data_IF_016943871706
#
_entry.id   IF_016943871706
#
_cell.length_a   1.000
_cell.length_b   1.000
_cell.length_c   1.000
_cell.angle_alpha   90.00
_cell.angle_beta   90.00
_cell.angle_gamma   90.00
#
_symmetry.space_group_name_H-M   'P 1'
#
loop_
_entity.id
_entity.type
_entity.pdbx_description
1 polymer ?
#
# COMPACT_ATOMS: atom_id res chain seq x y z
N UNK A 1 8.37 14.62 11.03
CA UNK A 1 7.81 13.23 10.37
C UNK A 1 7.17 12.41 10.17
N UNK A 2 6.32 12.88 11.35
CA UNK A 2 4.59 12.75 11.71
C UNK A 2 3.86 13.53 11.37
N UNK A 3 3.97 14.98 10.75
CA UNK A 3 2.86 15.81 10.28
C UNK A 3 2.51 14.72 8.67
N UNK A 4 3.59 14.26 8.05
CA UNK A 4 3.80 13.98 6.43
C UNK A 4 2.99 12.66 6.22
N UNK A 5 2.66 11.99 7.76
CA UNK A 5 1.69 10.57 7.83
C UNK A 5 0.25 10.72 7.41
N UNK A 6 -0.17 9.80 7.10
CA UNK A 6 -1.79 10.33 7.19
C UNK A 6 -2.23 10.62 8.14
N UNK A 7 -2.32 9.94 9.48
CA UNK A 7 -2.43 10.26 10.97
C UNK A 7 -2.17 11.82 11.45
N UNK A 8 -0.53 11.91 11.03
CA UNK A 8 -0.74 13.68 11.05
C UNK A 8 -1.36 14.81 10.25
N UNK A 9 -1.04 14.34 9.17
CA UNK A 9 -2.27 15.31 8.20
C UNK A 9 -3.98 15.32 8.95
N UNK A 10 -4.82 13.95 9.26
CA UNK A 10 -6.08 14.57 10.01
C UNK A 10 -6.19 14.97 11.31
N UNK A 11 -5.08 15.17 12.24
CA UNK A 11 -4.97 15.76 13.09
C UNK A 11 -4.92 17.41 12.93
N UNK A 12 -3.61 17.49 11.67
CA UNK A 12 -3.53 19.08 11.50
C UNK A 12 -5.09 19.40 11.08
N UNK A 13 -5.94 18.77 10.23
CA UNK A 13 -6.81 19.23 9.78
C UNK A 13 -8.20 19.21 11.40
N UNK A 14 -8.05 18.39 11.94
CA UNK A 14 -8.99 18.24 13.30
C UNK A 14 -8.04 19.45 14.76
N UNK A 15 -7.15 19.89 14.62
CA UNK A 15 -6.85 21.11 15.23
C UNK A 15 -6.58 22.23 14.38
N UNK A 16 -7.24 22.38 13.83
CA UNK A 16 -7.48 23.79 12.78
C UNK A 16 -5.99 24.60 12.39
N UNK A 17 -4.89 23.54 11.70
CA UNK A 17 -3.94 23.97 11.68
C UNK A 17 -3.34 24.57 13.16
N UNK A 18 -3.19 23.74 14.45
CA UNK A 18 -2.47 24.20 15.38
C UNK A 18 -1.36 23.40 15.96
N UNK A 19 -1.67 22.15 15.44
CA UNK A 19 -1.06 20.93 15.85
C UNK A 19 -0.39 20.11 14.54
N UNK A 20 0.96 19.34 14.65
CA UNK A 20 1.45 19.10 13.23
C UNK A 20 1.82 19.93 12.00
N UNK A 21 1.83 21.57 12.49
CA UNK A 21 2.29 22.49 11.64
C UNK A 21 3.36 22.22 10.88
N UNK A 22 2.66 22.27 9.16
CA UNK A 22 4.70 21.91 8.33
C UNK A 22 4.92 23.11 8.26
N UNK A 23 6.05 23.45 8.39
CA UNK A 23 6.65 24.60 8.48
C UNK A 23 6.11 25.56 6.89
N UNK A 24 5.35 26.83 7.80
CA UNK A 24 4.71 27.65 7.10
C UNK A 24 5.24 27.68 5.16
N UNK A 25 4.38 27.85 4.60
CA UNK A 25 4.61 28.05 3.45
C UNK A 25 4.93 29.43 3.02
N UNK A 26 4.67 30.31 4.09
CA UNK A 26 5.04 31.94 4.69
C UNK A 26 6.32 31.86 4.92
N UNK A 27 6.33 31.11 5.78
CA UNK A 27 8.53 30.87 5.98
C UNK A 27 9.05 30.56 4.84
N UNK A 28 8.96 29.60 4.26
CA UNK A 28 9.13 29.13 2.75
C UNK A 28 9.25 30.30 1.73
N UNK A 29 8.20 31.10 1.69
CA UNK A 29 7.82 31.93 0.59
C UNK A 29 8.31 33.44 0.99
N UNK A 30 8.97 33.36 2.45
CA UNK A 30 10.01 34.74 2.95
C UNK A 30 11.18 33.94 2.75
N UNK A 31 11.43 32.58 2.99
CA UNK A 31 13.10 32.38 2.54
C UNK A 31 13.24 32.58 1.05
N UNK A 32 12.53 32.12 -0.09
CA UNK A 32 12.58 32.29 -1.40
C UNK A 32 12.81 34.03 -1.60
N UNK A 33 11.59 34.67 -1.33
CA UNK A 33 11.94 35.57 -1.62
C UNK A 33 13.55 36.70 -1.06
N UNK A 34 13.67 36.30 0.64
CA UNK A 34 15.07 36.44 0.85
C UNK A 34 16.17 35.98 0.13
N UNK A 35 16.16 34.78 -0.64
CA UNK A 35 17.44 34.13 -1.70
C UNK A 35 17.10 34.66 -3.04
N UNK A 36 16.88 35.55 -3.12
CA UNK A 36 16.47 36.52 -4.57
C UNK A 36 15.68 36.28 -5.43
N UNK A 37 14.58 35.48 -5.30
CA UNK A 37 13.83 34.75 -6.35
C UNK A 37 13.53 35.73 -7.77
N UNK A 38 14.50 35.42 -8.64
CA UNK A 38 14.30 36.24 -9.99
C UNK A 38 12.83 35.22 -10.38
N UNK A 39 12.31 36.32 -10.55
CA UNK A 39 10.68 35.95 -11.21
C UNK A 39 10.91 34.83 -12.59
N UNK A 40 10.48 33.82 -11.83
CA UNK A 40 10.23 32.45 -12.64
C UNK A 40 9.45 33.15 -14.21
N UNK A 41 10.25 32.96 -15.49
CA UNK A 41 9.40 33.52 -16.30
C UNK A 41 8.37 31.85 -16.54
N UNK A 42 7.71 32.36 -17.35
CA UNK A 42 6.03 31.60 -17.28
C UNK A 42 6.05 30.34 -17.95
N UNK A 43 7.62 29.56 -18.01
CA UNK A 43 7.84 28.42 -19.07
C UNK A 43 8.26 26.89 -17.67
N UNK A 44 8.42 27.89 -16.99
CA UNK A 44 8.98 26.21 -16.31
C UNK A 44 8.13 26.28 -14.98
N UNK A 45 6.78 25.28 -14.67
CA UNK A 45 5.96 25.23 -13.15
C UNK A 45 6.26 24.31 -12.92
N UNK A 46 8.16 23.87 -13.28
CA UNK A 46 8.51 22.67 -12.29
C UNK A 46 9.06 22.77 -11.28
N UNK A 47 8.50 22.27 -10.01
CA UNK A 47 8.40 22.51 -8.54
C UNK A 47 10.14 21.56 -8.52
N UNK A 48 11.14 22.37 -7.95
CA UNK A 48 12.29 22.06 -7.67
C UNK A 48 12.49 22.21 -6.22
N UNK A 49 12.59 20.85 -5.81
CA UNK A 49 13.42 21.16 -4.64
C UNK A 49 14.05 22.56 -4.38
N UNK A 50 14.36 23.22 -2.92
CA UNK A 50 14.84 24.76 -2.37
C UNK A 50 16.23 24.18 -2.76
N UNK A 51 16.99 22.81 -2.29
CA UNK A 51 18.13 22.65 -2.39
C UNK A 51 18.42 21.26 -2.63
N UNK A 52 19.75 20.76 -3.30
CA UNK A 52 20.12 19.04 -3.44
C UNK A 52 20.06 18.58 -1.95
N UNK A 53 20.27 19.13 -1.21
CA UNK A 53 20.11 18.83 0.85
C UNK A 53 19.09 19.16 1.20
N UNK A 54 17.57 19.44 1.10
CA UNK A 54 16.60 19.82 1.25
C UNK A 54 16.54 18.54 1.81
N UNK A 55 15.71 18.54 3.40
CA UNK A 55 16.19 17.62 4.44
C UNK A 55 14.28 17.03 4.12
N UNK A 56 13.33 17.81 3.47
CA UNK A 56 12.28 17.23 2.99
C UNK A 56 11.84 16.49 2.11
N UNK A 57 13.11 16.52 0.97
CA UNK A 57 13.41 15.30 -0.03
C UNK A 57 14.02 13.63 0.33
N UNK A 58 12.29 13.00 -0.04
CA UNK A 58 12.62 11.23 0.55
C UNK A 58 13.92 11.19 0.54
N UNK A 59 14.66 11.40 -0.47
CA UNK A 59 16.03 10.80 -1.45
C UNK A 59 17.53 11.09 -0.05
N UNK A 60 16.82 11.88 0.61
CA UNK A 60 17.86 12.89 1.76
C UNK A 60 17.90 12.15 3.24
N UNK A 61 16.82 11.02 2.97
CA UNK A 61 16.20 10.83 4.74
C UNK A 61 17.26 9.85 5.29
N UNK A 62 17.62 9.73 6.45
CA UNK A 62 18.61 8.57 7.08
C UNK A 62 18.17 7.25 6.79
N UNK A 63 19.22 6.50 6.68
CA UNK A 63 19.21 5.27 6.35
C UNK A 63 18.56 4.39 6.33
N UNK A 64 18.13 4.26 8.37
CA UNK A 64 17.44 3.97 8.73
C UNK A 64 15.73 3.90 9.04
N UNK A 65 15.43 5.49 8.62
CA UNK A 65 14.27 5.94 7.69
C UNK A 65 13.84 5.16 6.61
N UNK A 66 14.94 5.38 5.59
CA UNK A 66 14.54 4.77 4.35
C UNK A 66 14.37 3.06 4.47
N UNK A 67 15.20 2.16 5.26
CA UNK A 67 14.74 0.94 5.52
C UNK A 67 13.61 0.88 6.33
N UNK A 68 13.35 1.31 6.86
CA UNK A 68 11.92 1.41 7.84
C UNK A 68 10.63 1.07 6.90
N UNK A 69 10.92 2.26 5.89
CA UNK A 69 9.70 2.81 4.81
C UNK A 69 9.68 1.96 3.90
N UNK A 70 10.77 1.09 3.43
CA UNK A 70 10.84 0.08 2.73
C UNK A 70 10.65 -1.17 3.52
N UNK A 71 11.03 -1.63 4.48
CA UNK A 71 9.84 -2.63 5.19
C UNK A 71 8.31 -2.52 5.51
N UNK A 72 7.93 -1.03 5.39
CA UNK A 72 5.88 -1.14 5.29
C UNK A 72 6.06 -1.75 4.55
N UNK A 73 6.91 -0.80 2.70
CA UNK A 73 5.76 -1.40 1.74
C UNK A 73 6.22 -2.75 1.54
N UNK A 74 7.27 -3.78 1.75
CA UNK A 74 7.28 -4.89 1.53
C UNK A 74 6.23 -5.63 2.42
N UNK A 75 6.13 -5.41 3.56
CA UNK A 75 5.27 -5.67 4.61
C UNK A 75 3.56 -5.72 3.76
N UNK A 76 3.08 -4.59 3.33
CA UNK A 76 2.07 -4.52 2.38
C UNK A 76 2.01 -5.34 1.40
N UNK A 77 3.10 -5.69 0.72
CA UNK A 77 3.29 -6.48 -0.43
C UNK A 77 2.93 -7.64 -0.08
N UNK A 78 3.70 -8.52 0.92
CA UNK A 78 3.72 -9.74 1.56
C UNK A 78 2.39 -10.06 1.72
N UNK A 79 1.34 -9.11 3.04
CA UNK A 79 0.08 -9.38 3.18
C UNK A 79 -0.92 -9.23 1.57
N UNK A 80 -1.10 -8.60 0.64
CA UNK A 80 -1.91 -8.45 -0.41
C UNK A 80 -1.64 -9.60 -1.72
N UNK A 81 0.09 -9.95 -2.01
CA UNK A 81 0.08 -11.15 -2.27
C UNK A 81 -0.76 -12.56 -1.83
N UNK A 82 0.36 -12.89 -0.84
CA UNK A 82 -0.25 -13.69 0.66
C UNK A 82 -1.72 -13.78 0.44
N UNK A 83 -3.25 -13.13 0.10
CA UNK A 83 -4.04 -12.74 -0.05
C UNK A 83 -5.01 -13.58 -1.34
N UNK A 84 -4.02 -13.87 -2.16
CA UNK A 84 -3.66 -14.55 -3.44
C UNK A 84 -3.96 -15.65 -3.29
N UNK A 85 -3.15 -16.41 -2.97
CA UNK A 85 -2.67 -18.10 -2.62
C UNK A 85 -3.15 -18.31 -1.50
N UNK A 86 -3.61 -17.70 -0.48
CA UNK A 86 -4.42 -18.34 0.52
C UNK A 86 -5.24 -19.29 0.75
N UNK A 87 -6.35 -19.29 -0.36
CA UNK A 87 -7.52 -20.00 -0.40
C UNK A 87 -7.13 -21.39 -0.77
N UNK A 88 -5.86 -21.83 -1.47
CA UNK A 88 -5.60 -22.75 -2.14
C UNK A 88 -5.72 -24.27 -1.01
N UNK A 89 -5.53 -23.84 0.02
CA UNK A 89 -5.88 -25.20 1.01
C UNK A 89 -6.98 -25.83 1.52
N UNK A 90 -7.88 -24.56 1.18
CA UNK A 90 -8.98 -24.73 1.27
C UNK A 90 -10.13 -25.17 0.56
N UNK A 91 -9.45 -25.31 -1.17
CA UNK A 91 -10.27 -25.68 -2.13
C UNK A 91 -10.82 -27.26 -1.85
N UNK A 92 -10.22 -28.19 -1.45
CA UNK A 92 -10.76 -29.44 -1.03
C UNK A 92 -12.56 -29.02 -0.01
N UNK A 93 -12.44 -28.76 0.81
CA UNK A 93 -12.95 -28.56 1.72
C UNK A 93 -14.13 -27.63 1.50
N UNK A 94 -13.64 -26.59 1.05
CA UNK A 94 -14.90 -25.77 0.33
C UNK A 94 -15.58 -26.45 -1.25
N UNK A 95 -14.99 -26.81 -2.15
CA UNK A 95 -15.32 -27.50 -3.01
C UNK A 95 -16.36 -28.63 -2.62
N UNK A 96 -16.25 -29.74 -1.42
CA UNK A 96 -17.50 -30.41 -0.70
C UNK A 96 -18.48 -29.68 -0.27
N UNK A 97 -17.84 -28.79 0.48
CA UNK A 97 -19.11 -27.79 1.30
C UNK A 97 -20.25 -27.16 0.27
N UNK A 98 -19.62 -26.80 -0.85
CA UNK A 98 -21.02 -26.20 -1.26
C UNK A 98 -21.28 -26.21 -3.16
N UNK A 99 -20.82 -28.12 -3.01
CA UNK A 99 -21.00 -28.70 -4.57
C UNK A 99 -21.06 -28.32 -5.54
N UNK A 100 -19.52 -27.87 -5.80
CA UNK A 100 -19.15 -27.11 -6.63
C UNK A 100 -17.90 -27.94 -7.25
N UNK A 101 -17.18 -28.35 -8.40
CA UNK A 101 -16.43 -28.26 -9.22
C UNK A 101 -15.00 -27.62 -8.44
N UNK A 102 -13.63 -28.53 -7.94
CA UNK A 102 -12.51 -27.66 -7.79
C UNK A 102 -12.23 -26.31 -8.20
N UNK A 103 -12.11 -26.78 -9.96
CA UNK A 103 -12.04 -25.66 -10.98
C UNK A 103 -13.04 -24.53 -10.85
N UNK A 104 -14.32 -24.60 -10.73
CA UNK A 104 -15.14 -23.53 -9.85
C UNK A 104 -14.38 -23.11 -8.63
N UNK A 105 -14.10 -23.61 -7.22
CA UNK A 105 -13.29 -22.81 -6.87
C UNK A 105 -12.29 -22.44 -6.96
N UNK A 106 -11.61 -22.70 -8.07
CA UNK A 106 -10.21 -22.27 -8.30
C UNK A 106 -9.91 -20.89 -8.97
N UNK A 107 -11.20 -20.73 -9.86
CA UNK A 107 -11.60 -19.59 -9.95
C UNK A 107 -11.41 -18.44 -9.21
N UNK A 108 -12.16 -18.26 -7.84
CA UNK A 108 -11.90 -17.38 -6.86
C UNK A 108 -10.22 -16.70 -6.55
N UNK A 109 -9.24 -17.62 -7.00
CA UNK A 109 -7.65 -17.05 -7.24
C UNK A 109 -7.73 -16.57 -8.36
N UNK A 110 -8.25 -17.09 -9.97
CA UNK A 110 -8.46 -16.12 -10.99
C UNK A 110 -8.80 -14.69 -10.86
N UNK A 111 -10.03 -14.64 -10.03
CA UNK A 111 -10.83 -13.41 -9.84
C UNK A 111 -9.70 -12.39 -9.34
N UNK A 112 -8.82 -13.07 -8.22
CA UNK A 112 -8.31 -11.85 -7.41
C UNK A 112 -7.30 -11.52 -8.44
N UNK A 113 -6.94 -12.37 -8.80
CA UNK A 113 -5.93 -11.96 -9.58
C UNK A 113 -6.11 -10.97 -10.83
N UNK A 114 -7.18 -11.33 -11.17
CA UNK A 114 -8.01 -10.06 -12.07
C UNK A 114 -8.27 -8.93 -11.67
N UNK A 115 -8.67 -8.56 -10.43
CA UNK A 115 -8.69 -7.77 -9.67
C UNK A 115 -7.35 -6.86 -9.60
N UNK A 116 -6.35 -7.50 -9.19
CA UNK A 116 -5.21 -6.43 -9.15
C UNK A 116 -4.59 -6.08 -10.01
N UNK A 117 -4.95 -7.15 -11.42
CA UNK A 117 -4.47 -6.59 -12.85
C UNK A 117 -4.98 -5.00 -13.24
N UNK A 118 -6.60 -5.11 -13.02
CA UNK A 118 -7.31 -4.06 -13.87
C UNK A 118 -6.93 -2.94 -12.47
N UNK A 119 -6.80 -3.24 -11.65
CA UNK A 119 -6.85 -1.97 -10.42
C UNK A 119 -6.19 -0.90 -10.72
N UNK A 120 -4.39 -1.33 -11.16
CA UNK A 120 -3.50 -0.34 -11.10
C UNK A 120 -4.04 0.56 -12.28
N UNK A 121 -4.81 0.21 -13.66
CA UNK A 121 -5.11 1.26 -14.01
C UNK A 121 -6.01 2.45 -14.13
N UNK A 122 -6.97 2.17 -12.95
CA UNK A 122 -7.70 2.90 -12.31
C UNK A 122 -7.06 3.42 -11.38
N UNK A 123 -6.30 2.85 -10.01
CA UNK A 123 -5.89 3.97 -8.66
C UNK A 123 -4.52 4.10 -8.73
N UNK A 124 -3.64 3.46 -9.85
CA UNK A 124 -1.98 4.06 -9.70
C UNK A 124 -2.30 5.25 -10.19
N UNK A 125 -2.72 6.28 -11.33
CA UNK A 125 -3.10 7.10 -12.22
C UNK A 125 -3.30 8.31 -10.01
N UNK A 126 -4.01 7.90 -9.67
CA UNK A 126 -4.69 8.59 -8.32
C UNK A 126 -3.40 8.80 -7.23
N UNK A 127 -2.17 8.01 -7.34
CA UNK A 127 -1.34 8.21 -6.48
C UNK A 127 -0.30 8.98 -7.07
N UNK A 128 -0.26 9.32 -8.92
CA UNK A 128 1.15 10.74 -9.13
C UNK A 128 -0.13 11.74 -8.94
N UNK A 129 -1.39 11.61 -8.37
CA UNK A 129 -1.91 13.07 -8.00
C UNK A 129 -0.82 14.25 -7.00
N UNK A 130 -0.77 15.22 -7.46
CA UNK A 130 0.22 15.93 -6.53
C UNK A 130 -0.45 16.18 -5.43
N UNK A 131 -1.74 16.38 -5.45
CA UNK A 131 -2.58 17.11 -4.32
C UNK A 131 -3.22 15.35 -3.10
N UNK A 132 -2.90 14.34 -3.50
CA UNK A 132 -2.93 13.28 -3.51
C UNK A 132 -2.24 12.19 -3.01
N UNK A 133 -0.82 12.51 -3.30
CA UNK A 133 0.34 11.59 -3.42
C UNK A 133 0.28 10.59 -3.56
N UNK A 134 0.89 9.20 -2.56
CA UNK A 134 1.41 7.78 -2.62
C UNK A 134 0.12 7.50 -1.23
N UNK A 135 0.54 8.27 0.01
CA UNK A 135 0.09 7.75 1.44
C UNK A 135 -1.26 7.48 1.20
N UNK A 136 -2.59 8.20 0.81
CA UNK A 136 -3.68 8.37 0.92
C UNK A 136 -4.52 7.35 0.14
N UNK A 137 -3.76 6.58 -0.86
CA UNK A 137 -4.24 5.95 -2.26
C UNK A 137 -4.18 4.34 -1.06
N UNK A 138 -2.54 4.12 -0.43
CA UNK A 138 -2.42 3.19 0.19
C UNK A 138 -2.80 2.89 1.51
N UNK A 139 -3.57 3.86 2.50
CA UNK A 139 -4.01 3.86 3.59
C UNK A 139 -5.78 3.56 3.45
N UNK A 140 -6.19 4.06 2.26
CA UNK A 140 -7.17 4.05 2.00
C UNK A 140 -7.78 2.57 1.35
N UNK A 141 -7.28 1.88 0.31
CA UNK A 141 -7.32 0.98 -0.29
C UNK A 141 -6.69 -0.52 0.35
N UNK A 142 -5.97 -0.04 1.41
CA UNK A 142 -5.60 -1.88 2.37
C UNK A 142 -6.71 -1.32 3.52
N UNK A 143 -7.15 0.00 4.19
CA UNK A 143 -8.15 -0.13 4.93
C UNK A 143 -9.53 -0.60 4.41
N UNK A 144 -10.11 -0.71 3.08
CA UNK A 144 -11.01 -1.09 2.76
C UNK A 144 -11.27 -2.77 2.22
N UNK A 145 -9.80 -2.83 1.79
CA UNK A 145 -8.94 -4.36 1.77
C UNK A 145 -9.42 -5.11 2.96
N UNK A 146 -8.46 -4.77 4.15
CA UNK A 146 -9.14 -5.25 5.42
C UNK A 146 -10.74 -5.29 5.35
N UNK A 147 -11.41 -4.31 5.33
CA UNK A 147 -12.90 -4.25 5.31
C UNK A 147 -13.89 -5.51 4.85
N UNK A 148 -13.37 -5.68 3.45
CA UNK A 148 -13.55 -6.94 2.43
C UNK A 148 -13.64 -8.23 2.93
N UNK A 149 -12.21 -8.25 3.55
CA UNK A 149 -11.96 -9.53 4.29
C UNK A 149 -13.30 -10.05 4.99
N UNK A 150 -13.54 -9.33 5.53
CA UNK A 150 -14.60 -9.55 6.91
C UNK A 150 -15.89 -10.59 6.05
N UNK A 151 -16.66 -9.92 5.56
CA UNK A 151 -17.73 -10.20 4.49
C UNK A 151 -17.55 -11.60 3.80
N UNK A 152 -15.88 -11.66 3.28
CA UNK A 152 -15.74 -12.82 2.40
C UNK A 152 -15.56 -13.83 3.31
N UNK A 153 -14.43 -14.10 4.88
CA UNK A 153 -14.78 -14.75 5.83
C UNK A 153 -16.34 -15.35 5.96
N UNK A 154 -17.26 -14.89 5.99
CA UNK A 154 -18.50 -14.64 6.48
C UNK A 154 -19.48 -15.06 5.59
N UNK A 155 -19.04 -15.34 3.94
CA UNK A 155 -19.97 -15.44 3.30
C UNK A 155 -20.39 -17.51 2.62
N UNK A 156 -22.18 -17.36 2.89
CA UNK A 156 -21.94 -18.57 2.83
C UNK A 156 -22.67 -18.86 0.73
N UNK A 157 -22.33 -17.86 0.38
CA UNK A 157 -22.27 -18.37 -0.80
C UNK A 157 -21.50 -17.94 -1.67
N UNK A 158 -21.49 -19.08 -2.81
CA UNK A 158 -20.37 -19.34 -4.05
C UNK A 158 -19.83 -18.01 -4.90
N UNK A 159 -21.00 -17.47 -5.71
CA UNK A 159 -21.17 -16.22 -6.07
C UNK A 159 -20.49 -14.93 -5.44
N UNK A 160 -20.96 -14.97 -3.95
CA UNK A 160 -20.68 -14.05 -3.46
C UNK A 160 -19.52 -13.66 -3.16
N UNK A 161 -18.63 -14.77 -2.43
CA UNK A 161 -17.61 -15.20 -2.16
C UNK A 161 -16.09 -14.76 -3.45
N UNK A 162 -16.55 -15.04 -4.86
CA UNK A 162 -16.02 -15.04 -5.87
C UNK A 162 -16.04 -13.33 -6.53
N UNK A 163 -17.42 -12.51 -6.25
CA UNK A 163 -17.44 -11.12 -6.43
C UNK A 163 -16.36 -10.35 -4.90
N UNK A 164 -16.75 -10.75 -4.21
CA UNK A 164 -15.82 -10.19 -2.92
C UNK A 164 -13.94 -10.58 -2.97
N UNK A 165 -13.47 -11.56 -3.83
CA UNK A 165 -12.52 -11.93 -4.17
C UNK A 165 -12.36 -11.14 -5.35
N UNK A 166 -12.79 -10.54 -6.17
CA UNK A 166 -12.82 -9.87 -6.99
C UNK A 166 -12.37 -8.34 -6.42
N UNK A 167 -13.29 -7.96 -5.77
CA UNK A 167 -13.43 -6.23 -5.13
C UNK A 167 -12.01 -6.34 -4.17
N UNK A 168 -11.43 -7.29 -3.27
CA UNK A 168 -10.23 -7.41 -2.35
C UNK A 168 -9.24 -7.28 -2.96
N UNK A 169 -9.37 -7.94 -4.57
CA UNK A 169 -7.71 -8.01 -5.55
C UNK A 169 -7.45 -6.26 -5.71
N UNK A 170 -8.76 -5.53 -6.30
CA UNK A 170 -8.22 -4.44 -7.31
C UNK A 170 -8.77 -3.47 -5.93
N UNK A 171 -8.71 -3.66 -4.68
CA UNK A 171 -8.21 -2.87 -3.41
C UNK A 171 -6.81 -2.45 -3.18
N UNK A 172 -6.73 -3.92 -3.31
CA UNK A 172 -5.34 -4.46 -2.45
C UNK A 172 -4.12 -4.33 -4.21
N UNK A 173 -4.63 -3.60 -5.45
CA UNK A 173 -3.77 -3.32 -6.53
C UNK A 173 -2.32 -2.01 -6.59
N UNK A 174 -3.10 -1.20 -6.03
CA UNK A 174 -2.12 0.29 -5.62
C UNK A 174 -0.82 -0.47 -5.11
N UNK A 175 -0.48 -1.33 -3.73
CA UNK A 175 0.59 -1.34 -3.19
C UNK A 175 1.37 -2.31 -4.19
N UNK A 176 0.83 -3.00 -5.24
CA UNK A 176 1.56 -4.10 -5.81
C UNK A 176 2.09 -3.68 -7.31
N UNK A 177 1.09 -2.20 -7.60
CA UNK A 177 1.93 -1.71 -8.99
C UNK A 177 2.81 -0.39 -8.59
N UNK A 178 2.46 0.36 -7.62
CA UNK A 178 3.25 1.46 -7.03
C UNK A 178 4.34 1.53 -6.15
N UNK A 179 4.44 0.15 -5.36
CA UNK A 179 5.27 -0.54 -4.70
C UNK A 179 6.79 0.23 -4.93
N UNK A 180 6.50 -0.48 -6.83
CA UNK A 180 8.35 0.10 -6.91
C UNK A 180 8.76 1.51 -7.30
N UNK A 181 7.60 2.18 -7.76
CA UNK A 181 7.45 3.57 -7.89
C UNK A 181 7.83 4.45 -6.98
N UNK A 182 7.73 3.72 -5.32
CA UNK A 182 7.84 4.52 -3.91
C UNK A 182 9.60 4.01 -3.93
N UNK A 183 9.67 3.05 -4.16
CA UNK A 183 11.18 2.87 -4.25
C UNK A 183 12.16 3.62 -4.65
N UNK A 184 11.89 3.99 -5.96
CA UNK A 184 12.65 4.91 -6.84
C UNK A 184 12.22 6.51 -6.36
N UNK A 185 11.69 6.64 -5.69
CA UNK A 185 10.99 8.17 -4.57
C UNK A 185 11.82 7.64 -3.53
N UNK A 186 12.66 6.89 -2.61
CA UNK A 186 13.32 6.68 -1.85
C UNK A 186 15.01 6.66 -2.10
N UNK A 187 15.36 5.97 -2.77
CA UNK A 187 16.89 5.51 -3.04
C UNK A 187 17.14 5.99 -4.31
N UNK A 188 18.49 6.14 -4.65
CA UNK A 188 19.20 7.18 -5.49
C UNK A 188 19.67 5.83 -6.47
N UNK A 189 19.69 6.35 -7.61
CA UNK A 189 20.65 5.18 -8.43
C UNK A 189 21.57 4.59 -8.53
N UNK A 190 22.66 5.02 -7.29
CA UNK A 190 23.94 4.75 -6.96
C UNK A 190 24.12 3.53 -6.52
N UNK A 191 22.70 2.40 -6.60
CA UNK A 191 22.99 0.78 -5.91
C UNK A 191 21.63 1.08 -4.89
N UNK A 192 21.33 2.11 -4.50
CA UNK A 192 20.27 1.87 -3.34
C UNK A 192 18.78 1.92 -3.60
N UNK A 193 18.68 2.12 -4.67
CA UNK A 193 17.14 1.86 -5.78
C UNK A 193 16.86 0.39 -6.19
N UNK A 194 18.42 -0.19 -6.27
CA UNK A 194 18.41 -1.73 -7.23
C UNK A 194 18.39 -2.59 -5.85
N UNK A 195 18.88 -2.46 -4.70
CA UNK A 195 18.47 -3.20 -3.58
C UNK A 195 16.82 -2.94 -3.04
N UNK A 196 16.52 -1.64 -3.57
CA UNK A 196 15.21 -1.52 -2.74
C UNK A 196 13.85 -2.37 -3.64
N UNK A 197 14.45 -2.06 -4.73
CA UNK A 197 13.49 -2.99 -5.83
C UNK A 197 13.55 -4.60 -5.69
N UNK A 198 14.86 -4.79 -5.10
CA UNK A 198 14.96 -6.22 -5.27
C UNK A 198 14.09 -6.83 -4.04
N UNK A 199 14.39 -5.92 -2.84
CA UNK A 199 13.78 -6.50 -1.60
C UNK A 199 12.17 -6.33 -1.81
N UNK A 200 11.56 -5.42 -2.39
CA UNK A 200 10.43 -5.22 -2.96
C UNK A 200 9.65 -6.78 -3.55
N UNK A 201 10.36 -6.89 -4.90
CA UNK A 201 10.33 -7.91 -5.45
C UNK A 201 10.26 -9.30 -4.73
N UNK A 202 11.24 -9.38 -3.99
CA UNK A 202 11.71 -10.91 -3.28
C UNK A 202 10.12 -10.45 -2.32
N UNK A 203 9.94 -9.85 -1.54
CA UNK A 203 8.34 -9.06 -0.88
C UNK A 203 7.31 -9.41 -2.14
N UNK A 204 7.17 -9.65 -2.88
CA UNK A 204 6.15 -10.14 -3.89
C UNK A 204 6.03 -11.37 -4.50
N UNK A 205 6.90 -12.11 -4.39
CA UNK A 205 6.84 -13.55 -4.67
C UNK A 205 6.95 -14.55 -3.23
N UNK A 206 7.06 -13.97 -1.90
CA UNK A 206 7.20 -14.61 -0.83
C UNK A 206 5.93 -14.43 -0.23
N UNK A 207 4.83 -13.36 -0.55
CA UNK A 207 3.48 -13.42 -0.23
C UNK A 207 3.00 -14.62 -0.74
N UNK A 208 2.88 -15.33 -1.86
CA UNK A 208 2.24 -16.77 -2.84
C UNK A 208 2.60 -17.74 -2.19
N UNK A 209 3.84 -18.16 -1.92
CA UNK A 209 4.40 -18.76 -0.89
C UNK A 209 4.15 -18.61 0.12
N UNK A 210 4.22 -18.04 0.87
CA UNK A 210 3.93 -17.91 2.67
C UNK A 210 1.81 -18.33 2.86
N UNK A 211 1.29 -18.09 1.63
CA UNK A 211 -0.01 -18.08 2.00
C UNK A 211 -0.86 -19.43 2.13
N UNK A 212 -0.23 -20.78 1.10
CA UNK A 212 -0.40 -22.11 1.45
C UNK A 212 -0.19 -22.48 2.89
N UNK A 213 1.42 -22.11 3.25
CA UNK A 213 2.06 -22.33 4.73
C UNK A 213 0.95 -21.83 5.95
N UNK A 214 0.92 -20.97 5.80
CA UNK A 214 -0.26 -20.00 6.84
C UNK A 214 -1.41 -20.83 7.09
N UNK A 215 -2.28 -20.48 5.86
CA UNK A 215 -3.84 -21.40 5.64
C UNK A 215 -3.89 -22.84 5.71
N UNK A 216 -2.29 -23.20 5.42
CA UNK A 216 -2.50 -24.52 5.65
C UNK A 216 -3.15 -25.47 6.88
N UNK A 217 -2.04 -24.83 7.72
CA UNK A 217 -2.16 -25.19 9.82
C UNK A 217 -3.68 -24.18 9.75
N UNK A 218 -4.42 -23.62 9.25
CA UNK A 218 -5.70 -22.71 9.68
C UNK A 218 -6.85 -23.95 9.18
N UNK A 219 -6.46 -24.74 8.32
CA UNK A 219 -7.86 -25.04 7.67
C UNK A 219 -8.15 -26.63 8.23
N UNK A 220 -6.37 -27.17 8.64
CA UNK A 220 -6.66 -28.40 9.34
C UNK A 220 -6.72 -28.55 10.64
N UNK A 221 -7.27 -27.40 11.63
CA UNK A 221 -7.13 -27.07 13.09
C UNK A 221 -8.73 -26.99 12.95
N UNK A 222 -9.56 -25.62 12.10
CA UNK A 222 -10.31 -24.92 12.24
C UNK A 222 -11.60 -24.79 10.63
N UNK A 223 -11.17 -25.42 9.70
CA UNK A 223 -11.89 -25.22 8.65
C UNK A 223 -11.44 -24.47 7.59
N UNK A 224 -12.29 -24.58 6.54
CA UNK A 224 -11.68 -23.56 5.36
C UNK A 224 -12.32 -22.01 5.53
N UNK A 225 -13.33 -21.75 6.62
CA UNK A 225 -13.07 -20.18 7.08
C UNK A 225 -12.34 -19.53 7.62
N UNK A 226 -11.75 -20.35 8.29
CA UNK A 226 -10.29 -20.07 9.45
C UNK A 226 -9.39 -19.28 8.04
N UNK A 227 -8.86 -19.61 6.75
CA UNK A 227 -8.20 -19.08 5.96
C UNK A 227 -8.04 -17.97 5.61
N UNK A 228 -9.09 -16.59 5.91
CA UNK A 228 -9.25 -15.57 6.05
C UNK A 228 -8.56 -14.48 7.16
N UNK A 229 -8.70 -15.22 7.80
CA UNK A 229 -8.76 -14.68 9.72
C UNK A 229 -7.33 -14.51 9.71
N UNK A 230 -6.37 -15.41 9.57
CA UNK A 230 -5.03 -14.81 9.77
C UNK A 230 -4.52 -13.95 8.75
N UNK A 231 -5.26 -13.42 7.30
CA UNK A 231 -4.97 -12.74 6.54
C UNK A 231 -5.88 -11.27 7.15
N UNK A 232 -6.98 -11.24 7.59
CA UNK A 232 -7.59 -10.36 8.07
C UNK A 232 -7.08 -9.58 9.47
N UNK A 233 -6.10 -10.21 10.14
CA UNK A 233 -5.07 -9.75 11.17
C UNK A 233 -3.95 -9.17 10.57
N UNK A 234 -3.36 -9.95 9.95
CA UNK A 234 -2.06 -9.65 9.45
C UNK A 234 -1.84 -8.45 8.56
N UNK A 235 -3.13 -8.40 7.61
CA UNK A 235 -3.13 -7.33 6.88
C UNK A 235 -3.97 -5.79 7.69
N UNK A 236 -4.86 -6.33 8.89
CA UNK A 236 -5.72 -4.99 9.61
C UNK A 236 -4.34 -4.57 10.62
N UNK A 237 -3.11 -5.43 11.43
CA UNK A 237 -2.24 -4.73 12.00
C UNK A 237 -1.16 -3.81 10.88
N UNK A 238 -1.04 -4.43 9.81
CA UNK A 238 -0.08 -3.81 8.86
C UNK A 238 -0.66 -2.42 8.26
N UNK A 239 -2.15 -2.32 8.17
CA UNK A 239 -2.72 -0.91 8.38
C UNK A 239 -2.96 -0.01 8.97
N UNK A 240 -2.78 -0.48 10.18
CA UNK A 240 -2.85 0.29 11.60
C UNK A 240 -1.15 1.06 11.37
N UNK A 241 0.26 0.21 11.36
CA UNK A 241 0.93 0.60 11.29
C UNK A 241 1.33 1.12 9.83
N UNK A 242 0.64 1.34 9.20
CA UNK A 242 1.08 2.24 7.78
C UNK A 242 0.20 3.38 8.62
N UNK A 243 -1.03 3.65 8.61
CA UNK A 243 -1.85 4.74 9.17
C UNK A 243 -0.78 5.79 9.95
N UNK A 244 -0.23 5.45 11.20
CA UNK A 244 0.27 5.91 11.59
C UNK A 244 1.85 6.44 11.39
N UNK A 245 2.88 5.51 10.55
CA UNK A 245 3.87 6.21 10.43
C UNK A 245 4.64 5.59 8.76
N UNK A 246 3.55 5.80 7.94
CA UNK A 246 4.34 5.37 6.83
C UNK A 246 3.83 6.94 6.28
N UNK A 247 4.83 7.84 6.14
CA UNK A 247 5.27 9.22 5.57
C UNK A 247 4.63 9.36 4.29
N UNK A 248 4.29 10.19 3.45
CA UNK A 248 4.15 10.95 2.30
C UNK A 248 5.33 11.07 1.43
N UNK A 249 5.92 10.02 0.43
CA UNK A 249 6.81 9.89 -0.16
C UNK A 249 7.14 10.32 -1.59
N UNK A 250 5.76 10.73 -2.22
CA UNK A 250 6.08 11.67 -3.57
C UNK A 250 6.00 13.08 -3.09
N UNK A 251 7.38 13.40 -3.91
CA UNK A 251 7.92 14.64 -3.29
C UNK A 251 7.27 16.02 -4.47
N UNK A 252 6.32 15.85 -5.19
CA UNK A 252 5.76 17.07 -5.81
C UNK A 252 3.95 16.90 -4.51
N UNK A 253 3.57 16.29 -3.30
CA UNK A 253 2.73 15.98 -2.69
C UNK A 253 3.41 16.96 -1.25
N UNK A 254 4.51 16.54 -0.86
CA UNK A 254 5.25 17.26 0.16
C UNK A 254 5.36 18.23 0.14
#
# INVERSE_FOLDING_TARGET
MLHITAFGTIIYFASGGRWFRTLDREHLRDVYEACGGEKASSESQFVHWIDEADPDNPKNWPFIYKCFVTFLVCLMTVFVYLGSSIVVPGIPEFSEKFHVSPTVTALSISLFVWGYGLGPMVLSPLTEVARIGRNWPYVISIGLFVIMQIPTALCNNVAGFMILRFISGFLGSPVLATGGATMADLWNLDGGLMNGIAFWSYAACAGPGMGPLLSGFAVQEKGWRWIIWPLLCGTGLTWLIIFFFLPETYGDAI
#
